data_IF_625846920306
#
_entry.id   IF_625846920306
#
_cell.length_a   1.000
_cell.length_b   1.000
_cell.length_c   1.000
_cell.angle_alpha   90.00
_cell.angle_beta   90.00
_cell.angle_gamma   90.00
#
_symmetry.space_group_name_H-M   'P 1'
#
loop_
_entity.id
_entity.type
_entity.pdbx_description
1 polymer ?
#
# COMPACT_ATOMS: atom_id res chain seq x y z
N UNK A 1 4.22 -17.40 -10.11
CA UNK A 1 4.19 -16.45 -9.79
C UNK A 1 4.63 -15.29 -10.64
N UNK A 2 3.71 -14.66 -11.01
CA UNK A 2 4.08 -13.53 -12.24
C UNK A 2 5.14 -12.68 -11.44
N UNK A 3 6.22 -12.64 -10.76
CA UNK A 3 6.97 -12.12 -10.34
C UNK A 3 6.86 -10.18 -10.08
N UNK A 4 5.57 -9.89 -10.03
CA UNK A 4 5.55 -8.43 -9.79
C UNK A 4 6.08 -7.93 -8.53
N UNK A 5 6.41 -7.18 -7.73
CA UNK A 5 6.61 -6.10 -6.85
C UNK A 5 5.86 -5.03 -7.06
N UNK A 6 4.70 -4.90 -5.60
CA UNK A 6 4.51 -3.62 -5.50
C UNK A 6 4.50 -3.10 -4.37
N UNK A 7 4.95 -1.92 -4.21
CA UNK A 7 5.25 -0.70 -3.36
C UNK A 7 4.20 -0.15 -2.82
N UNK A 8 3.68 0.32 -1.44
CA UNK A 8 2.73 0.54 -1.46
C UNK A 8 2.04 1.59 0.48
N UNK A 9 1.71 2.39 0.40
CA UNK A 9 2.09 3.48 1.95
C UNK A 9 0.76 3.56 2.23
N UNK A 10 -0.01 2.85 3.14
CA UNK A 10 -1.37 3.42 3.81
C UNK A 10 -1.63 4.90 3.92
N UNK A 11 -0.14 5.76 4.07
CA UNK A 11 -0.43 6.79 3.71
C UNK A 11 -0.98 7.78 2.08
N UNK A 12 -0.98 6.69 1.58
CA UNK A 12 -1.02 7.58 -0.10
C UNK A 12 -2.66 6.70 -0.37
N UNK A 13 -3.47 8.37 -0.83
CA UNK A 13 -4.50 7.31 -1.23
C UNK A 13 -4.64 6.94 -2.30
N UNK A 14 -3.53 6.95 -3.26
CA UNK A 14 -3.22 6.43 -4.91
C UNK A 14 -2.52 5.36 -4.48
N UNK A 15 -1.89 4.21 -3.25
CA UNK A 15 -1.49 3.34 -3.11
C UNK A 15 -2.93 1.98 -3.00
N UNK A 16 -3.86 2.91 -2.57
CA UNK A 16 -5.38 2.40 -2.25
C UNK A 16 -5.77 2.27 -3.40
N UNK A 17 -5.91 3.08 -4.81
CA UNK A 17 -6.67 2.97 -6.08
C UNK A 17 -5.52 1.46 -6.19
N UNK A 18 -4.31 1.86 -6.79
CA UNK A 18 -3.44 0.59 -7.08
C UNK A 18 -3.98 -0.50 -6.50
N UNK A 19 -4.05 -0.83 -5.16
CA UNK A 19 -4.20 -2.19 -4.82
C UNK A 19 -5.17 -2.29 -5.40
N UNK A 20 -7.03 -1.79 -5.54
CA UNK A 20 -7.73 -2.22 -6.25
C UNK A 20 -8.01 -2.80 -7.74
N UNK A 21 -6.97 -1.96 -7.80
CA UNK A 21 -6.58 -2.15 -9.58
C UNK A 21 -6.03 -3.34 -9.80
N UNK A 22 -4.96 -3.75 -8.90
CA UNK A 22 -4.20 -5.31 -8.60
C UNK A 22 -5.39 -6.24 -8.94
N UNK A 23 -6.76 -6.32 -8.19
CA UNK A 23 -7.95 -7.18 -7.82
C UNK A 23 -8.74 -7.00 -9.29
N UNK A 24 -8.99 -6.02 -9.82
CA UNK A 24 -9.72 -5.77 -10.63
C UNK A 24 -8.95 -6.55 -12.25
N UNK A 25 -7.51 -6.45 -12.25
CA UNK A 25 -7.21 -6.85 -13.01
C UNK A 25 -6.71 -8.42 -13.06
N UNK A 26 -7.36 -8.72 -11.99
CA UNK A 26 -6.89 -10.73 -11.40
C UNK A 26 -5.41 -10.62 -11.13
N UNK A 27 -4.23 -9.75 -10.81
CA UNK A 27 -2.80 -9.87 -11.06
C UNK A 27 -3.14 -10.58 -8.75
N UNK A 28 -1.76 -10.96 -8.66
CA UNK A 28 -1.09 -11.25 -7.77
C UNK A 28 0.17 -10.98 -7.65
N UNK A 29 1.10 -9.97 -6.56
CA UNK A 29 2.05 -9.59 -6.41
C UNK A 29 2.44 -9.62 -5.37
N UNK A 30 3.70 -9.47 -5.00
CA UNK A 30 4.51 -9.53 -3.36
C UNK A 30 4.45 -8.01 -3.29
N UNK A 31 3.45 -7.91 -1.96
CA UNK A 31 3.18 -6.65 -1.53
C UNK A 31 4.28 -6.20 -0.51
N UNK A 32 4.73 -5.04 -0.78
CA UNK A 32 5.90 -4.37 0.04
C UNK A 32 5.33 -2.94 0.64
N UNK A 33 5.47 -3.04 1.99
CA UNK A 33 5.54 -1.43 2.78
C UNK A 33 6.45 -0.80 2.29
N UNK A 34 6.46 0.54 1.73
CA UNK A 34 7.66 1.38 1.61
C UNK A 34 7.11 1.89 2.89
N UNK A 35 8.69 1.94 3.49
CA UNK A 35 8.89 2.61 4.81
C UNK A 35 9.93 3.75 4.52
N UNK A 36 10.11 4.38 3.52
CA UNK A 36 10.89 5.63 3.17
C UNK A 36 11.90 5.15 1.61
N UNK A 37 12.33 6.15 1.40
CA UNK A 37 13.36 6.27 0.12
C UNK A 37 14.40 5.52 0.32
N UNK A 38 15.72 4.97 -0.58
CA UNK A 38 16.88 4.43 0.02
C UNK A 38 17.76 5.87 0.49
N UNK A 39 18.76 4.76 1.29
CA UNK A 39 19.62 5.44 2.19
C UNK A 39 20.14 6.52 1.49
N UNK A 40 20.37 8.09 1.89
CA UNK A 40 21.15 9.04 1.32
C UNK A 40 19.99 9.78 0.64
N UNK A 41 18.55 9.30 0.05
CA UNK A 41 17.66 10.45 -0.62
C UNK A 41 16.84 10.64 0.55
N UNK A 42 16.08 11.85 0.20
CA UNK A 42 14.90 12.66 0.60
C UNK A 42 13.91 12.13 0.04
N UNK A 43 12.81 12.00 0.80
CA UNK A 43 11.74 11.77 0.71
C UNK A 43 10.84 12.73 0.40
N UNK A 44 10.81 13.74 -0.36
CA UNK A 44 10.20 14.37 -1.24
C UNK A 44 7.96 14.70 -1.16
N UNK A 45 7.94 14.51 0.50
CA UNK A 45 6.57 14.60 0.90
C UNK A 45 5.41 15.38 -0.02
N UNK A 46 4.89 15.12 -0.44
CA UNK A 46 4.33 15.87 -1.80
C UNK A 46 2.93 16.88 -0.88
N UNK A 47 2.88 16.70 0.00
CA UNK A 47 2.15 17.31 1.10
C UNK A 47 2.75 18.32 1.82
N UNK A 48 4.11 18.48 1.81
CA UNK A 48 4.90 19.88 2.48
C UNK A 48 4.77 20.77 0.95
N UNK A 49 4.76 20.49 -0.26
CA UNK A 49 4.47 21.57 -1.44
C UNK A 49 2.53 22.44 -0.95
N UNK A 50 2.69 23.16 -0.82
CA UNK A 50 1.08 23.84 -0.88
C UNK A 50 0.75 23.62 -2.32
N UNK A 51 1.14 23.91 -3.32
CA UNK A 51 0.20 23.73 -4.81
C UNK A 51 0.55 22.61 -4.94
N UNK A 52 1.48 21.94 -4.84
CA UNK A 52 0.94 19.83 -4.80
C UNK A 52 -0.30 19.26 -4.03
N UNK A 53 -0.05 20.12 -2.92
CA UNK A 53 -1.39 19.55 -1.76
C UNK A 53 -2.31 19.86 -2.02
N UNK A 54 -2.39 21.32 -2.68
CA UNK A 54 -4.14 21.67 -3.03
C UNK A 54 -4.57 20.95 -4.18
N UNK A 55 -3.56 20.27 -5.21
CA UNK A 55 -3.84 19.72 -6.44
C UNK A 55 -4.12 18.11 -6.37
N UNK A 56 -3.78 17.73 -5.18
CA UNK A 56 -4.25 16.28 -4.74
C UNK A 56 -5.51 16.30 -3.82
N UNK A 57 -5.81 17.27 -3.06
CA UNK A 57 -7.40 17.45 -2.56
C UNK A 57 -8.38 17.61 -3.55
N UNK A 58 -7.82 17.97 -4.76
CA UNK A 58 -9.55 17.62 -5.81
C UNK A 58 -8.75 16.12 -6.21
N UNK A 59 -7.84 15.92 -6.65
CA UNK A 59 -7.25 14.57 -7.52
C UNK A 59 -7.83 13.45 -7.14
N UNK A 60 -7.25 13.15 -5.51
CA UNK A 60 -7.39 12.13 -5.47
C UNK A 60 -9.08 11.58 -4.75
N UNK A 61 -9.99 12.50 -4.80
CA UNK A 61 -11.40 11.76 -4.64
C UNK A 61 -11.77 11.50 -5.94
N UNK A 62 -11.45 12.56 -7.17
CA UNK A 62 -11.54 12.41 -8.95
C UNK A 62 -11.30 11.27 -8.99
N UNK A 63 -10.21 10.21 -8.77
CA UNK A 63 -9.18 9.20 -9.42
C UNK A 63 -10.16 8.29 -8.46
N UNK A 64 -10.94 8.04 -7.14
CA UNK A 64 -10.71 7.40 -6.40
C UNK A 64 -12.44 7.15 -6.40
N UNK A 65 -13.80 8.40 -7.04
CA UNK A 65 -15.07 8.09 -7.58
C UNK A 65 -14.82 7.13 -8.98
N UNK A 66 -13.77 7.59 -9.84
CA UNK A 66 -13.40 6.85 -11.33
C UNK A 66 -13.72 5.49 -11.23
N UNK A 67 -13.28 4.87 -9.75
CA UNK A 67 -12.79 3.43 -9.80
C UNK A 67 -14.12 3.04 -9.09
N UNK A 68 -15.16 3.93 -8.41
CA UNK A 68 -16.05 2.88 -8.00
C UNK A 68 -16.33 2.93 -6.77
N UNK A 69 -14.92 3.76 -6.13
CA UNK A 69 -14.97 3.47 -4.57
C UNK A 69 -15.21 4.41 -3.79
N UNK A 70 -15.85 4.55 -2.49
CA UNK A 70 -16.16 5.37 -1.29
C UNK A 70 -15.02 6.51 -0.95
N UNK A 71 -14.80 7.14 -0.51
CA UNK A 71 -14.10 8.33 -0.09
C UNK A 71 -14.32 9.41 1.20
N UNK A 72 -13.26 9.02 2.07
CA UNK A 72 -13.20 9.70 3.53
C UNK A 72 -12.37 10.30 3.52
N UNK A 73 -11.44 11.48 3.92
CA UNK A 73 -10.35 12.19 4.46
C UNK A 73 -10.14 11.08 6.01
N UNK A 74 -8.82 10.62 6.15
CA UNK A 74 -9.00 10.24 7.37
C UNK A 74 -8.51 11.16 8.08
N UNK A 75 -8.92 11.28 9.60
CA UNK A 75 -8.73 12.12 10.71
C UNK A 75 -8.24 11.28 12.10
N UNK A 76 -7.16 11.29 12.52
CA UNK A 76 -5.98 12.63 12.47
C UNK A 76 -5.37 11.88 10.69
N UNK A 77 -5.10 12.92 10.11
CA UNK A 77 -4.08 12.67 8.55
C UNK A 77 -3.24 11.79 8.68
N UNK A 78 -1.79 12.67 9.46
CA UNK A 78 -0.59 11.63 9.87
C UNK A 78 -0.99 11.20 11.32
N UNK A 79 -0.48 10.02 11.14
CA UNK A 79 -0.09 8.85 12.08
C UNK A 79 0.98 8.19 11.98
N UNK A 80 1.39 7.04 12.79
CA UNK A 80 2.52 6.22 12.77
C UNK A 80 2.17 5.27 12.29
N UNK A 81 2.74 4.86 11.16
CA UNK A 81 2.28 3.50 9.87
C UNK A 81 2.61 2.26 10.45
N UNK A 82 3.94 2.63 11.62
CA UNK A 82 5.07 1.24 11.98
C UNK A 82 4.20 0.00 11.95
N UNK A 83 3.23 0.03 13.16
CA UNK A 83 2.62 -1.25 13.32
C UNK A 83 1.53 -1.95 11.59
N UNK A 84 0.71 -1.04 11.47
CA UNK A 84 0.44 -1.63 10.23
C UNK A 84 1.23 -1.92 9.21
N UNK A 85 2.37 -1.61 9.08
CA UNK A 85 3.48 -2.18 7.81
C UNK A 85 3.59 -2.91 8.27
N UNK A 86 4.23 -3.39 9.74
CA UNK A 86 4.25 -5.00 10.28
C UNK A 86 3.35 -5.87 10.09
N UNK A 87 2.75 -5.71 10.22
CA UNK A 87 0.98 -6.21 10.06
C UNK A 87 1.21 -6.79 8.92
N UNK A 88 1.61 -6.04 7.47
CA UNK A 88 0.82 -6.03 6.57
C UNK A 88 1.84 -6.87 6.17
N UNK A 89 3.15 -6.77 6.58
CA UNK A 89 4.22 -7.89 6.09
C UNK A 89 4.08 -9.09 6.86
N UNK A 90 3.72 -9.41 7.92
CA UNK A 90 3.01 -10.63 8.34
C UNK A 90 1.66 -10.95 7.95
N UNK A 91 1.28 -10.63 7.56
CA UNK A 91 -0.15 -10.81 6.46
C UNK A 91 0.32 -11.37 5.07
N UNK A 92 1.16 -10.64 4.56
CA UNK A 92 2.15 -11.38 3.02
C UNK A 92 2.62 -12.89 3.54
N UNK A 93 3.61 -12.88 5.08
CA UNK A 93 3.86 -14.05 5.02
C UNK A 93 3.00 -15.49 5.22
N UNK A 94 1.47 -14.98 5.75
CA UNK A 94 0.23 -15.83 5.67
C UNK A 94 -0.36 -15.93 4.66
N UNK A 95 0.18 -15.38 3.53
CA UNK A 95 -0.96 -15.50 2.17
C UNK A 95 -1.82 -14.67 2.40
N UNK A 96 -2.01 -13.24 3.14
CA UNK A 96 -3.33 -12.52 3.03
C UNK A 96 -2.68 -11.36 2.71
N UNK A 97 -1.60 -10.62 2.52
CA UNK A 97 -1.54 -9.42 2.33
C UNK A 97 -1.95 -8.66 1.32
N UNK A 98 -2.32 -9.07 0.59
CA UNK A 98 -3.24 -7.89 -0.50
C UNK A 98 -4.38 -7.86 0.26
N UNK A 99 -4.97 -8.56 0.50
CA UNK A 99 -6.72 -9.08 1.60
C UNK A 99 -6.75 -7.66 2.51
N UNK A 100 -5.63 -7.99 3.27
CA UNK A 100 -5.55 -7.25 4.54
C UNK A 100 -5.03 -5.68 3.95
N UNK A 101 -4.00 -5.41 3.47
CA UNK A 101 -3.51 -4.12 2.68
C UNK A 101 -4.75 -2.98 1.96
N UNK A 102 -5.85 -4.03 1.19
CA UNK A 102 -7.04 -3.75 0.65
C UNK A 102 -8.10 -3.14 1.93
N UNK A 103 -7.83 -3.71 3.22
CA UNK A 103 -9.02 -3.60 4.06
C UNK A 103 -8.20 -2.75 4.95
N UNK A 104 -6.87 -2.40 5.17
CA UNK A 104 -6.47 -1.31 5.96
C UNK A 104 -6.60 -0.14 5.45
N UNK A 105 -6.26 0.05 4.09
CA UNK A 105 -6.27 1.01 3.13
C UNK A 105 -7.67 1.54 2.16
N UNK A 106 -8.98 0.67 2.59
CA UNK A 106 -10.39 1.30 2.27
C UNK A 106 -10.59 1.53 4.44
N UNK A 107 -10.36 1.26 4.85
CA UNK A 107 -10.50 1.56 6.47
C UNK A 107 -10.33 3.12 7.00
N UNK A 108 -8.87 3.67 6.01
CA UNK A 108 -7.94 4.32 6.18
C UNK A 108 -8.77 5.63 5.42
N UNK A 109 -9.06 5.60 3.89
CA UNK A 109 -9.09 6.49 2.98
C UNK A 109 -10.41 6.34 2.24
N UNK A 110 -11.36 5.05 2.63
CA UNK A 110 -12.66 4.81 2.26
C UNK A 110 -13.85 5.09 3.78
N UNK A 111 -12.99 4.87 4.70
CA UNK A 111 -14.21 5.36 6.14
C UNK A 111 -13.41 6.16 6.99
N UNK A 112 -12.25 6.69 6.77
CA UNK A 112 -11.74 7.60 7.41
C UNK A 112 -10.93 7.28 8.80
N UNK A 113 -10.48 6.14 9.16
CA UNK A 113 -10.28 5.50 10.32
C UNK A 113 -8.72 5.71 10.59
N UNK A 114 -8.44 5.68 11.86
CA UNK A 114 -7.21 5.97 12.40
C UNK A 114 -6.30 4.42 12.10
N UNK A 115 -5.33 4.11 11.83
CA UNK A 115 -4.75 2.92 11.41
C UNK A 115 -3.67 2.54 12.39
N UNK A 116 -3.48 3.60 12.90
CA UNK A 116 -2.24 3.67 14.02
C UNK A 116 -3.16 2.60 15.30
N UNK A 117 -4.43 2.88 15.06
CA UNK A 117 -5.32 1.90 16.64
C UNK A 117 -5.51 0.41 16.01
N UNK A 118 -5.05 -0.68 16.96
CA UNK A 118 -4.24 -1.89 16.71
C UNK A 118 -6.32 -2.64 16.92
N UNK A 119 -7.28 -1.87 17.24
CA UNK A 119 -8.39 -2.28 17.25
C UNK A 119 -9.13 -2.05 15.85
N UNK A 120 -8.53 -0.89 15.16
CA UNK A 120 -9.02 -0.78 13.61
C UNK A 120 -8.22 -1.93 12.61
N UNK A 121 -6.95 -1.98 12.96
CA UNK A 121 -6.35 -3.20 12.38
C UNK A 121 -6.56 -4.53 12.41
N UNK A 122 -6.85 -5.32 13.51
CA UNK A 122 -8.17 -6.13 13.77
C UNK A 122 -9.30 -6.72 13.58
N UNK A 123 -10.22 -5.24 13.14
CA UNK A 123 -11.15 -5.37 12.36
C UNK A 123 -10.30 -5.59 10.68
N UNK A 124 -9.72 -5.07 10.51
CA UNK A 124 -9.05 -5.22 8.89
C UNK A 124 -8.44 -6.67 8.81
N UNK A 125 -7.86 -7.48 9.91
CA UNK A 125 -7.55 -8.89 9.50
C UNK A 125 -8.65 -9.44 9.67
N UNK A 126 -9.64 -9.24 10.59
CA UNK A 126 -10.62 -10.29 10.22
C UNK A 126 -11.96 -9.95 8.81
N UNK A 127 -11.59 -8.67 8.31
CA UNK A 127 -12.45 -8.71 6.84
C UNK A 127 -11.54 -8.92 6.05
N UNK A 128 -10.22 -9.10 5.99
CA UNK A 128 -9.10 -9.88 5.62
C UNK A 128 -9.55 -11.49 5.32
N UNK A 129 -9.81 -11.91 6.37
CA UNK A 129 -10.22 -13.83 6.70
C UNK A 129 -9.08 -14.11 7.27
N UNK A 130 -8.09 -13.02 8.00
CA UNK A 130 -6.63 -13.11 8.57
C UNK A 130 -7.08 -13.61 10.59
N UNK A 131 -5.97 -13.95 10.93
CA UNK A 131 -6.25 -13.67 12.33
C UNK A 131 -5.77 -12.73 13.20
N UNK A 132 -6.79 -11.84 13.75
CA UNK A 132 -6.47 -10.67 13.83
C UNK A 132 -5.31 -10.62 15.38
N UNK A 133 -5.36 -11.97 15.92
CA UNK A 133 -4.09 -12.27 17.07
C UNK A 133 -2.85 -12.33 16.02
N UNK A 134 -2.15 -12.08 15.16
CA UNK A 134 -1.67 -11.94 14.35
C UNK A 134 -1.00 -10.13 14.33
N UNK A 135 -2.14 -9.23 14.71
CA UNK A 135 -1.61 -7.94 14.76
C UNK A 135 -0.75 -7.59 15.73
N UNK A 136 -1.09 -8.18 16.98
CA UNK A 136 -0.08 -7.81 18.11
C UNK A 136 1.43 -8.17 18.33
N UNK A 137 1.18 -9.98 17.42
CA UNK A 137 2.54 -11.03 17.51
C UNK A 137 3.10 -10.34 16.77
N UNK A 138 2.66 -9.86 15.78
CA UNK A 138 3.74 -9.50 14.36
C UNK A 138 4.54 -8.25 15.08
N UNK A 139 4.57 -7.46 16.39
CA UNK A 139 5.10 -6.40 16.63
C UNK A 139 6.46 -6.62 16.76
N UNK A 140 6.74 -7.98 17.88
CA UNK A 140 8.04 -8.58 18.17
C UNK A 140 8.19 -10.02 16.98
N UNK A 141 7.75 -10.12 16.28
CA UNK A 141 8.22 -11.23 15.07
C UNK A 141 9.56 -11.25 14.72
N UNK A 142 10.40 -11.96 15.05
CA UNK A 142 11.96 -11.95 14.26
C UNK A 142 11.61 -11.98 12.85
N UNK A 143 10.62 -13.08 12.64
CA UNK A 143 10.33 -13.20 11.03
C UNK A 143 10.12 -11.89 10.16
N UNK A 144 8.94 -11.52 10.90
CA UNK A 144 8.24 -10.13 10.49
C UNK A 144 9.41 -9.18 10.22
N UNK A 145 10.55 -9.08 10.96
CA UNK A 145 11.85 -7.62 10.98
C UNK A 145 12.43 -8.20 10.06
N UNK A 146 13.35 -9.52 10.23
CA UNK A 146 13.59 -9.88 8.41
C UNK A 146 13.02 -9.99 7.61
N UNK A 147 11.68 -10.04 7.12
CA UNK A 147 10.72 -9.40 6.16
C UNK A 147 11.14 -7.91 6.27
N UNK A 148 10.82 -7.50 7.12
CA UNK A 148 10.70 -5.65 6.98
C UNK A 148 12.37 -5.23 6.36
N UNK A 149 13.13 -5.91 7.17
CA UNK A 149 14.51 -5.28 6.49
C UNK A 149 15.02 -6.15 4.84
N UNK A 150 14.55 -7.08 4.30
CA UNK A 150 14.53 -7.48 3.01
C UNK A 150 13.44 -6.90 2.09
N UNK A 151 12.63 -5.98 2.71
CA UNK A 151 11.70 -5.14 2.32
C UNK A 151 12.25 -3.78 1.54
N UNK A 152 13.38 -3.50 2.46
CA UNK A 152 14.28 -2.18 2.73
C UNK A 152 15.33 -2.31 1.57
N UNK A 153 16.08 -3.90 1.17
CA UNK A 153 16.71 -4.32 0.60
C UNK A 153 16.09 -3.81 -1.13
N UNK A 154 14.98 -4.53 -0.93
CA UNK A 154 14.33 -4.38 -2.28
C UNK A 154 13.77 -2.94 -2.92
N UNK A 155 13.61 -2.44 -1.42
CA UNK A 155 13.04 -0.89 -2.20
C UNK A 155 14.52 0.16 -2.53
N UNK A 156 15.64 -0.38 -2.08
CA UNK A 156 17.09 0.02 -2.57
C UNK A 156 17.25 -0.65 -3.65
N UNK A 157 16.92 -1.74 -4.21
CA UNK A 157 17.58 -2.38 -5.71
C UNK A 157 16.55 -2.05 -6.56
N UNK A 158 15.48 -1.74 -6.15
CA UNK A 158 14.44 -1.40 -7.32
C UNK A 158 14.05 0.04 -7.45
N UNK A 159 14.88 0.94 -6.49
CA UNK A 159 15.18 2.75 -6.86
C UNK A 159 13.61 2.89 -6.39
N UNK A 160 12.89 2.56 -5.58
CA UNK A 160 11.99 3.17 -5.04
C UNK A 160 11.34 4.60 -4.10
N UNK A 161 11.10 5.65 -4.73
CA UNK A 161 11.23 6.58 -4.50
C UNK A 161 9.57 7.39 -3.70
N UNK A 162 8.52 6.53 -4.02
CA UNK A 162 7.65 6.68 -4.08
C UNK A 162 6.42 5.89 -4.11
N UNK A 163 4.85 5.89 -3.64
CA UNK A 163 3.93 5.11 -3.91
C UNK A 163 2.39 5.06 -4.54
N UNK A 164 2.15 4.67 -4.96
CA UNK A 164 1.94 3.16 -5.19
C UNK A 164 3.16 3.11 -6.89
N UNK A 165 4.34 1.82 -6.72
CA UNK A 165 5.03 1.51 -7.68
C UNK A 165 5.27 0.50 -7.71
N UNK A 166 5.02 -0.16 -9.12
CA UNK A 166 5.02 -1.86 -9.31
C UNK A 166 6.30 -2.38 -10.05
N UNK A 167 7.24 -3.13 -9.77
CA UNK A 167 8.11 -3.85 -10.50
C UNK A 167 7.91 -4.86 -11.24
N UNK A 168 8.07 -5.20 -12.69
CA UNK A 168 8.06 -6.67 -13.10
C UNK A 168 9.53 -6.66 -13.70
N UNK A 169 10.24 -7.74 -13.66
CA UNK A 169 11.67 -8.00 -14.13
C UNK A 169 12.26 -6.56 -13.96
N UNK A 170 12.20 -5.89 -15.43
CA UNK A 170 13.52 -4.49 -15.46
C UNK A 170 12.37 -3.42 -15.97
N UNK A 171 11.07 -3.64 -15.75
CA UNK A 171 10.34 -2.73 -16.01
C UNK A 171 9.96 -2.21 -14.58
N UNK A 172 9.06 -0.50 -14.48
CA UNK A 172 8.76 -0.02 -13.13
C UNK A 172 7.68 1.07 -13.78
N UNK A 173 6.54 0.99 -12.92
CA UNK A 173 5.45 1.69 -12.96
C UNK A 173 5.15 2.82 -11.86
N UNK A 174 4.91 4.15 -11.79
CA UNK A 174 5.23 4.90 -10.90
C UNK A 174 3.80 5.61 -10.80
N UNK A 175 2.86 5.28 -9.92
CA UNK A 175 1.73 5.64 -10.19
C UNK A 175 0.38 4.95 -10.05
N UNK A 176 -0.45 5.09 -9.28
CA UNK A 176 -1.96 3.95 -10.21
C UNK A 176 -2.55 4.26 -11.96
N UNK A 177 -2.32 5.26 -11.64
CA UNK A 177 -2.27 5.52 -13.18
C UNK A 177 -1.49 5.09 -14.46
N UNK A 178 -0.46 4.15 -14.06
CA UNK A 178 0.37 3.24 -14.61
C UNK A 178 -0.19 2.04 -14.14
N UNK A 179 -1.04 1.00 -13.56
CA UNK A 179 -1.11 -0.08 -13.42
C UNK A 179 -1.95 -1.03 -14.54
N UNK A 180 -3.03 0.25 -15.18
CA UNK A 180 -3.62 -0.22 -16.52
C UNK A 180 -2.44 -0.90 -17.54
N UNK A 181 -1.40 -0.24 -17.62
CA UNK A 181 -0.29 -0.55 -18.35
C UNK A 181 0.46 -1.71 -17.65
N UNK A 182 0.49 -1.96 -16.74
CA UNK A 182 0.80 -2.97 -16.06
C UNK A 182 0.56 -4.03 -16.14
N UNK A 183 -1.01 -4.02 -15.85
CA UNK A 183 -2.06 -5.23 -16.07
C UNK A 183 -1.74 -5.76 -17.53
N UNK A 184 -1.59 -4.74 -18.88
CA UNK A 184 -1.46 -4.89 -20.62
C UNK A 184 -0.69 -5.77 -20.12
N UNK A 185 0.81 -5.23 -19.95
CA UNK A 185 2.19 -6.36 -20.25
C UNK A 185 2.13 -7.48 -19.91
N UNK A 186 1.05 -8.05 -18.29
CA UNK A 186 1.38 -9.02 -17.40
C UNK A 186 -0.17 -10.10 -18.56
N UNK A 187 -0.83 -9.82 -18.92
CA UNK A 187 -1.87 -10.30 -19.83
C UNK A 187 -3.40 -10.05 -18.96
N UNK A 188 -3.42 -9.22 -17.58
CA UNK A 188 -4.13 -9.00 -16.63
C UNK A 188 -5.39 -8.46 -17.22
N UNK A 189 -6.56 -8.60 -16.74
CA UNK A 189 -8.05 -7.21 -17.10
C UNK A 189 -7.40 -5.93 -16.53
N UNK A 190 -8.53 -5.74 -17.81
CA UNK A 190 -8.77 -4.61 -18.27
C UNK A 190 -9.20 -3.35 -16.62
N UNK A 191 -8.32 -2.41 -17.01
CA UNK A 191 -8.72 -1.73 -15.21
C UNK A 191 -8.80 -0.64 -15.40
#
# INVERSE_FOLDING_TARGET
MTGIRVYHGFRSPYSRLGLHMLVKAGLTAELIPFTGPPEGHKFDDPAANRLKLSYYLLDAPRMTMRLGLPIQPPNPFDVDMTTANKAAAAAELDGKGLAFAIAVSDARWGKGRDVSDLAVLEKCADEAGWDKARIETAQEDEDVAAVMQRHREMIAADGVFGVPFAVMGAQKYWGHDRFHILAEDVGGAAV
#
